data_IF_184285603176
#
_entry.id   IF_184285603176
#
_cell.length_a   1.000
_cell.length_b   1.000
_cell.length_c   1.000
_cell.angle_alpha   90.00
_cell.angle_beta   90.00
_cell.angle_gamma   90.00
#
_symmetry.space_group_name_H-M   'P 1'
#
loop_
_entity.id
_entity.type
_entity.pdbx_description
1 polymer ?
#
# COMPACT_ATOMS: atom_id res chain seq x y z
N UNK A 1 4.20 -51.32 13.39
CA UNK A 1 4.30 -50.50 14.26
C UNK A 1 4.61 -48.86 13.34
N UNK A 2 3.61 -48.04 14.00
CA UNK A 2 4.04 -46.73 12.39
C UNK A 2 4.56 -46.05 13.77
N UNK A 3 5.54 -45.22 13.64
CA UNK A 3 6.40 -44.31 13.60
C UNK A 3 5.74 -43.08 13.42
N UNK A 4 4.95 -42.28 14.49
CA UNK A 4 4.95 -41.03 13.73
C UNK A 4 6.30 -40.27 14.39
N UNK A 5 6.33 -39.70 13.54
CA UNK A 5 7.91 -38.68 13.82
C UNK A 5 7.12 -37.49 13.49
N UNK A 6 7.16 -36.63 15.31
CA UNK A 6 6.98 -35.42 15.13
C UNK A 6 7.93 -34.24 14.61
N UNK A 7 8.08 -33.85 13.19
CA UNK A 7 9.00 -33.18 13.10
C UNK A 7 8.60 -31.66 13.17
N UNK A 8 9.30 -31.13 14.12
CA UNK A 8 9.32 -29.58 14.57
C UNK A 8 9.88 -28.91 13.40
N UNK A 9 9.16 -28.78 12.79
CA UNK A 9 9.62 -27.75 10.93
C UNK A 9 9.50 -26.89 11.36
N UNK A 10 10.69 -25.95 12.10
CA UNK A 10 11.07 -24.92 11.94
C UNK A 10 10.67 -23.92 10.71
N UNK A 11 9.63 -23.73 10.21
CA UNK A 11 9.82 -22.97 8.70
C UNK A 11 10.95 -21.35 8.97
N UNK A 12 11.33 -21.43 7.58
CA UNK A 12 12.22 -20.60 7.09
C UNK A 12 11.86 -19.35 6.17
N UNK A 13 11.87 -18.34 6.22
CA UNK A 13 11.54 -17.58 5.45
C UNK A 13 12.28 -17.43 4.23
N UNK A 14 13.34 -18.34 4.04
CA UNK A 14 13.99 -18.80 3.09
C UNK A 14 13.39 -19.60 1.70
N UNK A 15 12.39 -20.16 2.40
CA UNK A 15 11.16 -21.77 1.24
C UNK A 15 9.82 -20.48 1.28
N UNK A 16 9.73 -19.19 1.68
CA UNK A 16 8.67 -18.47 0.80
C UNK A 16 8.94 -17.97 -0.27
N UNK A 17 8.01 -18.16 -1.38
CA UNK A 17 7.63 -17.15 -2.36
C UNK A 17 7.01 -16.02 -2.25
N UNK A 18 7.43 -15.01 -2.73
CA UNK A 18 6.36 -13.53 -3.09
C UNK A 18 5.22 -13.82 -4.23
N UNK A 19 4.13 -13.90 -3.93
CA UNK A 19 3.18 -13.88 -5.20
C UNK A 19 2.58 -11.94 -5.16
N UNK A 20 3.00 -12.09 -6.70
CA UNK A 20 2.04 -10.75 -6.97
C UNK A 20 0.95 -10.92 -7.95
N UNK A 21 0.07 -9.83 -7.10
CA UNK A 21 -1.40 -9.66 -8.21
C UNK A 21 -1.42 -8.05 -8.11
N UNK A 22 -1.92 -7.85 -9.87
CA UNK A 22 -2.25 -5.97 -9.83
C UNK A 22 -4.00 -6.63 -10.27
N UNK A 23 -4.31 -6.21 -9.66
CA UNK A 23 -6.44 -5.18 -9.39
C UNK A 23 -6.53 -4.10 -10.50
N UNK A 24 -6.84 -3.96 -11.52
CA UNK A 24 -6.99 -2.52 -11.93
C UNK A 24 -8.61 -2.53 -11.16
N UNK A 25 -8.89 -0.96 -10.44
CA UNK A 25 -10.12 -0.16 -10.20
C UNK A 25 -10.61 -0.22 -11.77
N UNK A 26 -11.86 -0.94 -12.16
CA UNK A 26 -12.85 -0.47 -12.95
C UNK A 26 -12.93 1.00 -13.40
N UNK A 27 -13.68 1.77 -12.16
CA UNK A 27 -14.03 2.94 -11.97
C UNK A 27 -12.79 3.53 -12.47
N UNK A 28 -11.61 3.78 -12.22
CA UNK A 28 -10.47 4.37 -12.01
C UNK A 28 -9.02 3.81 -12.86
N UNK A 29 -9.20 2.72 -13.89
CA UNK A 29 -8.25 2.00 -14.42
C UNK A 29 -7.00 2.67 -14.55
N UNK A 30 -6.49 3.65 -15.06
CA UNK A 30 -5.14 4.39 -14.85
C UNK A 30 -4.50 4.81 -14.21
N UNK A 31 -5.52 5.39 -12.84
CA UNK A 31 -5.03 6.19 -11.68
C UNK A 31 -5.29 5.35 -10.75
N UNK A 32 -5.58 4.73 -9.98
CA UNK A 32 -5.78 3.55 -9.23
C UNK A 32 -5.51 1.77 -9.32
N UNK A 33 -4.91 1.04 -8.90
CA UNK A 33 -4.46 -0.08 -9.29
C UNK A 33 -4.03 -0.56 -7.28
N UNK A 34 -4.72 -2.08 -7.30
CA UNK A 34 -4.23 -2.30 -6.05
C UNK A 34 -3.01 -3.60 -6.61
N UNK A 35 -2.20 -3.70 -5.53
CA UNK A 35 -1.56 -4.92 -5.59
C UNK A 35 -1.34 -5.35 -4.39
N UNK A 36 -1.67 -6.20 -4.68
CA UNK A 36 -1.76 -7.28 -3.36
C UNK A 36 -0.77 -8.19 -3.46
N UNK A 37 0.49 -8.52 -2.53
CA UNK A 37 1.69 -8.90 -2.53
C UNK A 37 1.28 -10.18 -1.06
N UNK A 38 1.68 -11.58 -1.42
CA UNK A 38 1.34 -12.54 -0.59
C UNK A 38 2.65 -13.42 -0.51
N UNK A 39 3.09 -13.47 0.86
CA UNK A 39 4.12 -14.65 1.37
C UNK A 39 4.16 -15.71 1.30
N UNK A 40 4.18 -16.60 0.71
CA UNK A 40 3.61 -18.34 0.02
C UNK A 40 4.31 -19.07 0.20
N UNK A 41 3.91 -19.54 1.76
CA UNK A 41 5.26 -20.97 2.25
C UNK A 41 4.54 -22.71 1.27
N UNK A 42 5.37 -23.23 0.83
CA UNK A 42 5.38 -24.34 0.38
C UNK A 42 3.77 -25.28 0.56
N UNK A 43 3.85 -25.68 2.20
CA UNK A 43 3.32 -26.53 2.97
C UNK A 43 2.35 -25.93 3.24
N UNK A 44 2.01 -24.34 3.69
CA UNK A 44 1.55 -23.53 4.90
C UNK A 44 0.41 -22.36 4.22
N UNK A 45 0.69 -22.35 2.68
CA UNK A 45 0.00 -21.45 1.97
C UNK A 45 0.72 -19.78 2.08
N UNK A 46 -0.03 -18.80 2.26
CA UNK A 46 -0.24 -17.96 2.75
C UNK A 46 -0.30 -17.13 4.01
N UNK A 47 1.02 -16.86 4.03
CA UNK A 47 1.43 -16.81 5.71
C UNK A 47 0.94 -15.36 5.80
N UNK A 48 1.60 -14.76 5.51
CA UNK A 48 1.00 -12.82 5.63
C UNK A 48 0.59 -12.33 3.78
N UNK A 49 -0.05 -11.08 3.48
CA UNK A 49 -0.44 -10.50 2.83
C UNK A 49 -0.27 -9.16 2.87
N UNK A 50 -0.05 -8.38 2.17
CA UNK A 50 0.05 -6.94 1.98
C UNK A 50 -0.78 -6.79 0.73
N UNK A 51 -1.93 -5.55 0.83
CA UNK A 51 -2.23 -5.37 0.32
C UNK A 51 -1.94 -3.29 -0.11
N UNK A 52 -1.49 -2.97 -0.98
CA UNK A 52 -1.16 -1.63 -1.52
C UNK A 52 -2.13 -0.93 -2.55
N UNK A 53 -2.19 0.15 -2.58
CA UNK A 53 -2.68 0.90 -3.32
C UNK A 53 -1.73 2.25 -4.05
N UNK A 54 -1.82 1.86 -5.58
CA UNK A 54 -0.80 2.52 -6.30
C UNK A 54 -1.90 3.68 -6.97
N UNK A 55 -0.86 4.96 -6.72
CA UNK A 55 -1.84 6.25 -7.01
C UNK A 55 -1.44 7.26 -8.04
N UNK A 56 -1.66 6.95 -9.19
CA UNK A 56 -1.45 7.97 -10.52
C UNK A 56 -1.64 9.52 -10.77
N UNK A 57 -1.09 9.80 -9.60
CA UNK A 57 -1.47 11.60 -9.58
C UNK A 57 -1.89 12.41 -10.44
N UNK A 58 -0.43 12.33 -11.54
CA UNK A 58 -0.90 13.08 -12.73
C UNK A 58 -2.07 12.95 -13.58
N UNK A 59 -2.72 11.92 -13.63
CA UNK A 59 -3.65 11.41 -14.21
C UNK A 59 -5.00 11.99 -13.43
N UNK A 60 -5.38 12.49 -12.54
CA UNK A 60 -6.21 13.07 -11.75
C UNK A 60 -7.41 14.22 -12.08
N UNK A 61 -5.99 15.28 -12.72
CA UNK A 61 -6.60 16.16 -13.27
C UNK A 61 -7.48 17.66 -12.82
N UNK A 62 -7.36 17.42 -11.50
CA UNK A 62 -7.74 18.20 -10.49
C UNK A 62 -9.31 17.27 -9.51
N UNK A 63 -9.69 16.24 -9.89
CA UNK A 63 -10.48 15.03 -9.17
C UNK A 63 -10.13 14.55 -7.93
N UNK A 64 -8.61 15.02 -7.49
CA UNK A 64 -7.72 14.23 -6.87
C UNK A 64 -8.47 13.50 -5.64
N UNK A 65 -9.10 14.00 -4.54
CA UNK A 65 -10.35 13.53 -3.70
C UNK A 65 -10.78 12.65 -3.96
N UNK A 66 -12.25 13.16 -4.63
CA UNK A 66 -12.64 12.72 -5.78
C UNK A 66 -12.81 11.23 -5.53
N UNK A 67 -11.79 10.71 -6.26
CA UNK A 67 -11.41 9.38 -6.82
C UNK A 67 -11.15 8.59 -5.62
N UNK A 68 -10.25 9.49 -4.73
CA UNK A 68 -9.71 8.48 -3.73
C UNK A 68 -10.54 8.66 -2.50
N UNK A 69 -12.29 9.20 -2.45
CA UNK A 69 -13.13 9.42 -1.49
C UNK A 69 -14.03 7.91 -2.11
N UNK A 70 -13.99 7.55 -2.99
CA UNK A 70 -14.59 6.59 -3.97
C UNK A 70 -14.18 4.91 -2.79
N UNK A 71 -12.84 5.12 -2.63
CA UNK A 71 -12.04 4.06 -2.30
C UNK A 71 -11.92 2.99 -1.31
N UNK A 72 -11.55 4.28 0.08
CA UNK A 72 -12.07 3.74 1.29
C UNK A 72 -11.99 5.24 2.25
N UNK A 73 -12.39 5.03 3.30
CA UNK A 73 -12.91 5.68 4.15
C UNK A 73 -11.46 6.50 5.33
N UNK A 74 -10.49 5.96 5.09
CA UNK A 74 -8.90 6.02 5.76
C UNK A 74 -8.32 7.30 5.11
N UNK A 75 -8.71 6.99 3.49
CA UNK A 75 -7.65 7.43 2.49
C UNK A 75 -7.78 8.66 2.19
N UNK A 76 -9.26 9.46 1.93
CA UNK A 76 -9.42 11.00 2.04
C UNK A 76 -8.76 11.38 2.99
N UNK A 77 -9.16 11.25 4.37
CA UNK A 77 -8.90 12.18 5.68
C UNK A 77 -6.78 11.94 5.43
N UNK A 78 -6.45 10.80 4.96
CA UNK A 78 -4.59 10.87 4.87
C UNK A 78 -4.65 12.02 3.80
N UNK A 79 -5.15 11.79 2.34
CA UNK A 79 -4.70 12.60 1.22
C UNK A 79 -5.19 14.39 1.79
N UNK A 80 -6.43 14.63 2.50
CA UNK A 80 -6.45 16.01 2.53
C UNK A 80 -5.96 16.50 3.06
N UNK A 81 -5.17 15.66 4.52
CA UNK A 81 -4.45 16.11 5.21
C UNK A 81 -2.99 16.75 4.62
N UNK A 82 -2.39 15.88 3.62
CA UNK A 82 -1.26 15.91 3.01
C UNK A 82 -0.58 16.96 1.74
N UNK A 83 -1.85 16.82 0.86
CA UNK A 83 -2.34 17.05 -0.46
C UNK A 83 -2.99 17.99 -0.54
N UNK A 84 -2.89 18.95 -1.71
CA UNK A 84 -3.83 19.76 -2.49
C UNK A 84 -4.77 19.03 -3.20
N UNK A 85 -6.50 19.80 -4.20
CA UNK A 85 -6.80 19.14 -4.88
C UNK A 85 -5.86 18.52 -6.04
N UNK A 86 -4.47 18.87 -6.52
CA UNK A 86 -4.24 18.62 -7.24
C UNK A 86 -2.89 17.45 -6.84
N UNK A 87 -3.13 16.79 -5.57
CA UNK A 87 -2.19 15.89 -5.46
C UNK A 87 -0.88 16.16 -4.89
N UNK A 88 -0.68 17.64 -4.74
CA UNK A 88 0.81 18.07 -4.60
C UNK A 88 0.92 18.59 -2.93
N UNK A 89 1.94 18.06 -2.10
CA UNK A 89 2.13 18.04 -1.10
C UNK A 89 1.91 19.90 -0.95
N UNK A 90 1.20 20.14 0.95
CA UNK A 90 0.78 21.41 0.77
C UNK A 90 1.69 22.30 1.37
N UNK A 91 2.25 23.40 1.08
CA UNK A 91 3.28 24.21 0.93
C UNK A 91 3.61 24.56 2.47
N UNK A 92 2.71 24.82 3.85
CA UNK A 92 2.58 24.71 4.68
C UNK A 92 3.68 23.53 5.56
N UNK A 93 3.44 22.37 5.01
CA UNK A 93 4.11 20.89 5.37
C UNK A 93 5.33 21.19 4.69
N UNK A 94 6.49 22.18 4.01
CA UNK A 94 7.53 21.82 3.29
C UNK A 94 8.03 23.30 4.15
N UNK A 95 7.18 24.46 4.08
CA UNK A 95 8.02 25.62 4.31
C UNK A 95 7.65 26.03 6.03
N UNK A 96 7.11 25.07 6.52
CA UNK A 96 6.89 25.40 8.03
C UNK A 96 8.02 24.33 8.82
N UNK A 97 8.94 25.25 9.56
CA UNK A 97 9.91 24.75 10.06
C UNK A 97 9.54 23.86 11.51
N UNK A 98 8.09 24.00 11.93
CA UNK A 98 7.62 23.16 13.11
C UNK A 98 6.95 21.73 12.75
N UNK A 99 6.09 22.60 11.26
CA UNK A 99 5.41 20.91 10.34
C UNK A 99 6.02 20.12 9.46
N UNK A 100 7.41 20.39 8.78
CA UNK A 100 7.82 19.58 7.98
C UNK A 100 8.64 19.09 8.61
N UNK A 101 8.77 18.59 9.94
CA UNK A 101 9.56 17.48 11.02
C UNK A 101 10.74 17.79 10.79
N UNK A 102 11.61 16.42 10.20
CA UNK A 102 12.83 16.40 10.17
C UNK A 102 13.47 16.80 8.56
N UNK A 103 12.27 17.54 8.12
CA UNK A 103 12.40 18.07 6.94
C UNK A 103 13.25 17.35 5.58
N UNK A 104 12.67 15.55 6.03
CA UNK A 104 12.99 14.55 4.95
C UNK A 104 12.19 14.39 3.94
N UNK A 105 11.17 15.24 3.70
CA UNK A 105 9.95 15.57 2.22
C UNK A 105 9.93 16.91 1.76
N UNK A 106 9.91 16.78 1.07
CA UNK A 106 9.79 18.36 0.19
C UNK A 106 9.19 18.26 -1.13
N UNK A 107 9.04 19.22 -1.97
CA UNK A 107 8.38 19.03 -3.52
C UNK A 107 9.15 17.84 -4.51
N UNK A 108 9.76 16.57 -3.69
CA UNK A 108 10.03 15.29 -4.17
C UNK A 108 8.70 14.84 -4.01
N UNK A 109 7.69 15.20 -3.04
CA UNK A 109 6.47 14.34 -2.86
C UNK A 109 5.50 14.99 -3.84
N UNK A 110 6.24 16.00 -4.79
CA UNK A 110 4.80 16.59 -5.73
C UNK A 110 4.58 15.61 -6.67
N UNK A 111 6.07 14.87 -7.34
CA UNK A 111 5.96 14.01 -8.61
C UNK A 111 5.51 12.49 -8.49
N UNK A 112 5.81 12.22 -9.16
CA UNK A 112 5.42 10.41 -9.46
C UNK A 112 4.52 9.90 -8.44
N UNK A 113 4.47 8.53 -8.66
CA UNK A 113 3.75 7.80 -8.08
C UNK A 113 3.72 7.45 -6.55
N UNK A 114 2.40 7.49 -5.72
CA UNK A 114 2.07 7.49 -4.66
C UNK A 114 1.62 5.80 -4.40
N UNK A 115 2.24 5.55 -3.16
CA UNK A 115 1.78 4.56 -2.62
C UNK A 115 1.32 4.39 -1.35
N UNK A 116 0.01 3.87 -1.04
CA UNK A 116 0.10 3.10 0.53
C UNK A 116 -0.13 1.71 0.32
N UNK A 117 0.25 1.47 1.77
CA UNK A 117 0.32 0.05 2.24
C UNK A 117 -0.31 -0.55 3.25
N UNK A 118 -1.05 -1.66 3.64
CA UNK A 118 -1.70 -2.68 4.51
C UNK A 118 -1.19 -3.46 4.65
N UNK A 119 -0.68 -3.55 5.76
CA UNK A 119 0.24 -5.39 6.29
C UNK A 119 -1.27 -5.91 7.07
N UNK A 120 -1.60 -7.07 6.51
CA UNK A 120 -2.84 -7.87 7.30
C UNK A 120 -1.64 -9.88 7.68
N UNK A 121 -2.55 -9.98 8.42
CA UNK A 121 -2.26 -11.18 9.05
C UNK A 121 -2.64 -12.06 8.19
N UNK A 122 -2.44 -13.62 7.16
CA UNK A 122 -3.43 -14.60 7.20
C UNK A 122 -4.31 -15.24 7.74
N UNK A 123 -5.27 -15.29 8.28
CA UNK A 123 -6.34 -16.07 9.05
C UNK A 123 -6.34 -17.48 8.76
N UNK A 124 -5.52 -18.31 9.94
CA UNK A 124 -5.64 -19.69 9.48
C UNK A 124 -6.98 -20.15 9.22
N UNK A 125 -7.66 -20.86 7.94
CA UNK A 125 -8.68 -21.80 8.28
C UNK A 125 -8.27 -22.61 8.52
#
# INVERSE_FOLDING_TARGET
MATVVHGNSTLTVEQCKLEVTEEVLEEYPRILKHIHLDAVHPTRGAIRSLTALRIDRDAFRGNFFDVLDDESDELPTFATSLFDSFGRLKPELVENDYLKGTGVWGHELDQGLLSTSRMSTCKRR
#
